data_IF_315138743007
#
_entry.id   IF_315138743007
#
_cell.length_a   1.000
_cell.length_b   1.000
_cell.length_c   1.000
_cell.angle_alpha   90.00
_cell.angle_beta   90.00
_cell.angle_gamma   90.00
#
_symmetry.space_group_name_H-M   'P 1'
#
loop_
_entity.id
_entity.type
_entity.pdbx_description
1 polymer ?
#
# COMPACT_ATOMS: atom_id res chain seq x y z
N UNK A 1 33.51 62.07 -3.94
CA UNK A 1 32.48 60.93 -3.38
C UNK A 1 32.64 59.49 -4.33
N UNK A 2 33.39 58.60 -3.31
CA UNK A 2 33.81 57.41 -3.70
C UNK A 2 32.14 56.63 -3.88
N UNK A 3 31.94 56.46 -5.28
CA UNK A 3 30.26 55.62 -4.94
C UNK A 3 30.83 54.00 -4.77
N UNK A 4 30.62 53.98 -3.50
CA UNK A 4 30.82 52.50 -3.33
C UNK A 4 29.69 51.83 -4.19
N UNK A 5 29.82 51.18 -4.98
CA UNK A 5 28.65 50.66 -6.11
C UNK A 5 27.95 49.25 -4.97
N UNK A 6 26.36 50.12 -4.62
CA UNK A 6 25.79 49.42 -3.90
C UNK A 6 25.48 47.58 -4.38
N UNK A 7 26.07 47.33 -5.58
CA UNK A 7 25.78 45.95 -6.37
C UNK A 7 27.27 45.03 -5.42
N UNK A 8 28.45 45.82 -4.79
CA UNK A 8 29.43 45.08 -4.09
C UNK A 8 28.99 44.68 -3.00
N UNK A 9 27.94 45.33 -2.17
CA UNK A 9 27.85 45.44 -0.78
C UNK A 9 26.17 43.71 -0.66
N UNK A 10 25.85 44.05 -1.88
CA UNK A 10 24.50 42.93 -1.74
C UNK A 10 25.38 41.52 -2.09
N UNK A 11 26.73 41.27 -2.87
CA UNK A 11 26.69 40.33 -3.31
C UNK A 11 27.72 39.27 -2.55
N UNK A 12 29.03 40.15 -2.10
CA UNK A 12 29.97 39.67 -1.41
C UNK A 12 30.37 38.98 -0.62
N UNK A 13 29.57 37.63 0.05
CA UNK A 13 29.63 36.87 0.99
C UNK A 13 31.21 36.56 1.24
N UNK A 14 32.47 37.27 0.60
CA UNK A 14 33.59 37.07 0.55
C UNK A 14 33.73 38.57 1.63
N UNK A 15 33.95 38.25 2.98
CA UNK A 15 34.24 38.42 4.39
C UNK A 15 35.87 39.28 4.30
N UNK A 16 36.74 38.45 3.48
CA UNK A 16 37.93 38.78 3.08
C UNK A 16 37.83 39.95 1.47
N UNK A 17 37.62 39.81 0.92
CA UNK A 17 37.59 40.87 -0.15
C UNK A 17 36.51 42.45 0.36
N UNK A 18 35.82 42.22 0.78
CA UNK A 18 35.27 43.80 1.42
C UNK A 18 35.96 44.12 2.92
N UNK A 19 36.70 43.39 3.53
CA UNK A 19 37.92 43.70 4.28
C UNK A 19 39.51 44.33 3.97
N UNK A 20 39.55 43.83 2.71
CA UNK A 20 40.94 44.85 1.74
C UNK A 20 40.15 45.56 1.38
N UNK A 21 38.92 45.68 0.50
CA UNK A 21 38.60 46.88 -0.15
C UNK A 21 38.70 48.18 1.20
N UNK A 22 38.30 47.89 2.55
CA UNK A 22 37.90 48.66 3.84
C UNK A 22 39.23 48.93 4.37
N UNK A 23 40.19 48.42 3.86
CA UNK A 23 41.94 48.40 4.12
C UNK A 23 42.37 49.70 3.26
N UNK A 24 42.28 48.96 2.17
CA UNK A 24 42.80 50.40 1.10
C UNK A 24 42.32 51.56 0.73
N UNK A 25 41.33 51.60 1.49
CA UNK A 25 40.72 53.49 1.12
C UNK A 25 40.63 53.27 2.68
N UNK A 26 40.96 55.15 2.80
CA UNK A 26 41.33 55.94 4.12
C UNK A 26 39.85 56.28 4.20
N UNK A 27 39.15 55.79 5.37
CA UNK A 27 37.67 55.75 6.09
C UNK A 27 37.51 56.74 7.26
N UNK A 28 37.23 57.73 7.07
CA UNK A 28 36.44 58.05 8.66
C UNK A 28 35.73 56.80 9.42
N UNK A 29 36.18 57.13 10.82
CA UNK A 29 34.87 56.29 11.64
C UNK A 29 33.54 55.83 11.32
N UNK A 30 33.39 57.05 11.55
CA UNK A 30 31.74 57.31 11.06
C UNK A 30 31.27 56.84 9.77
N UNK A 31 32.28 56.99 8.64
CA UNK A 31 32.06 56.24 7.11
C UNK A 31 31.81 54.65 7.56
N UNK A 32 32.87 54.21 8.46
CA UNK A 32 33.15 52.86 8.33
C UNK A 32 31.81 51.96 8.94
N UNK A 33 31.45 53.25 10.06
CA UNK A 33 30.03 52.81 11.08
C UNK A 33 28.97 52.43 9.63
N UNK A 34 28.95 53.78 9.14
CA UNK A 34 27.68 53.92 8.29
C UNK A 34 27.95 52.68 7.30
N UNK A 35 29.11 52.07 6.53
CA UNK A 35 29.18 50.90 5.87
C UNK A 35 28.65 49.58 6.45
N UNK A 36 29.44 49.48 7.62
CA UNK A 36 29.33 48.20 8.08
C UNK A 36 27.19 47.98 8.29
N UNK A 37 26.60 49.00 9.19
CA UNK A 37 25.33 48.93 9.27
C UNK A 37 24.12 48.61 8.08
N UNK A 38 24.85 49.65 7.03
CA UNK A 38 24.76 49.11 5.78
C UNK A 38 24.53 47.58 5.47
N UNK A 39 25.32 46.78 5.21
CA UNK A 39 26.12 45.53 5.33
C UNK A 39 25.26 44.61 5.89
N UNK A 40 24.98 44.99 7.12
CA UNK A 40 23.75 43.85 8.15
C UNK A 40 22.79 44.55 7.53
N UNK A 41 21.91 45.71 7.28
CA UNK A 41 20.36 45.55 6.74
C UNK A 41 20.30 45.09 5.40
N UNK A 42 21.65 45.01 4.87
CA UNK A 42 21.79 44.36 3.11
C UNK A 42 21.29 42.42 3.58
N UNK A 43 22.52 41.98 4.34
CA UNK A 43 22.30 40.43 4.64
C UNK A 43 21.13 40.00 5.41
N UNK A 44 20.56 41.20 5.99
CA UNK A 44 19.44 40.89 6.52
C UNK A 44 18.28 40.71 5.84
N UNK A 45 18.37 41.55 4.73
CA UNK A 45 16.84 41.49 3.47
C UNK A 45 17.16 40.17 2.99
N UNK A 46 18.38 39.89 2.39
CA UNK A 46 18.45 39.20 1.25
C UNK A 46 18.23 37.29 2.27
N UNK A 47 18.46 37.37 3.86
CA UNK A 47 18.53 36.06 4.82
C UNK A 47 16.76 36.18 4.43
N UNK A 48 16.04 37.33 4.97
CA UNK A 48 14.82 37.18 4.68
C UNK A 48 14.24 36.49 3.46
N UNK A 49 14.58 37.16 2.95
CA UNK A 49 13.94 36.98 1.07
C UNK A 49 14.45 35.28 1.02
N UNK A 50 15.97 34.69 1.60
CA UNK A 50 16.00 33.07 1.38
C UNK A 50 15.45 32.51 2.20
N UNK A 51 14.86 33.28 3.49
CA UNK A 51 13.84 32.33 4.14
C UNK A 51 12.41 31.78 3.69
N UNK A 52 12.14 33.52 3.09
CA UNK A 52 10.89 33.18 2.25
C UNK A 52 10.92 32.35 1.33
N UNK A 53 11.63 32.26 0.41
CA UNK A 53 11.80 31.40 -0.97
C UNK A 53 11.92 30.04 -0.26
N UNK A 54 12.44 29.25 0.81
CA UNK A 54 12.96 28.14 1.80
C UNK A 54 11.28 27.40 2.27
N UNK A 55 11.40 28.54 2.56
CA UNK A 55 9.04 28.35 3.35
C UNK A 55 8.24 28.02 2.55
N UNK A 56 8.14 28.91 1.23
CA UNK A 56 7.21 28.34 -0.10
C UNK A 56 7.77 27.44 -0.48
N UNK A 57 8.96 27.00 -1.15
CA UNK A 57 9.45 26.03 -1.45
C UNK A 57 8.99 24.17 -0.90
N UNK A 58 8.92 24.76 0.81
CA UNK A 58 8.75 23.80 1.37
C UNK A 58 7.05 23.37 1.47
N UNK A 59 6.33 24.62 1.68
CA UNK A 59 5.24 24.09 1.14
C UNK A 59 4.78 23.93 -0.09
N UNK A 60 5.29 24.56 -1.14
CA UNK A 60 5.12 23.45 -2.67
C UNK A 60 5.49 21.94 -2.67
N UNK A 61 6.58 21.76 -2.24
CA UNK A 61 7.36 20.08 -2.12
C UNK A 61 5.65 19.60 -1.20
N UNK A 62 5.37 20.18 -0.34
CA UNK A 62 4.19 19.21 1.17
C UNK A 62 3.14 19.07 -0.27
N UNK A 63 2.80 20.08 -1.29
CA UNK A 63 1.09 20.06 -1.57
C UNK A 63 1.44 18.89 -2.81
N UNK A 64 2.73 18.69 -3.07
CA UNK A 64 3.09 17.92 -4.34
C UNK A 64 2.87 16.40 -3.95
N UNK A 65 3.52 16.19 -2.67
CA UNK A 65 3.70 14.95 -2.06
C UNK A 65 2.14 14.74 -1.86
N UNK A 66 1.08 16.21 -1.61
CA UNK A 66 0.09 15.51 -0.95
C UNK A 66 -0.68 14.90 -2.00
N UNK A 67 -0.41 15.59 -3.24
CA UNK A 67 -1.28 15.13 -4.43
C UNK A 67 -0.76 14.25 -4.91
N UNK A 68 0.37 13.97 -4.54
CA UNK A 68 0.83 12.14 -5.31
C UNK A 68 0.46 11.28 -4.38
N UNK A 69 0.15 11.32 -2.94
CA UNK A 69 -0.55 10.21 -2.11
C UNK A 69 -2.26 10.24 -2.52
N UNK A 70 -2.61 11.44 -2.93
CA UNK A 70 -4.15 11.01 -2.90
C UNK A 70 -4.07 10.57 -4.63
N UNK A 71 -3.60 10.97 -5.27
CA UNK A 71 -3.86 9.91 -7.24
C UNK A 71 -3.74 8.74 -6.67
N UNK A 72 -2.48 8.13 -5.75
CA UNK A 72 -1.81 7.12 -5.63
C UNK A 72 -3.59 5.92 -4.21
N UNK A 73 -4.13 6.88 -3.45
CA UNK A 73 -4.59 6.95 -3.17
C UNK A 73 -6.43 5.92 -4.04
N UNK A 74 -6.56 6.78 -4.70
CA UNK A 74 -7.85 6.59 -5.46
C UNK A 74 -7.48 5.39 -6.73
N UNK A 75 -6.61 5.42 -7.20
CA UNK A 75 -5.74 3.85 -7.87
C UNK A 75 -6.11 2.73 -7.32
N UNK A 76 -5.92 2.79 -5.69
CA UNK A 76 -5.56 1.48 -4.91
C UNK A 76 -7.29 1.48 -4.36
N UNK A 77 -8.09 2.09 -4.48
CA UNK A 77 -9.21 2.59 -4.47
C UNK A 77 -10.11 1.55 -5.23
N UNK A 78 -9.38 2.02 -6.79
CA UNK A 78 -9.86 1.33 -8.14
C UNK A 78 -9.60 0.29 -7.99
N UNK A 79 -8.44 -0.28 -7.64
CA UNK A 79 -8.19 -1.49 -8.27
C UNK A 79 -8.28 -2.29 -6.51
N UNK A 80 -8.74 -2.04 -5.58
CA UNK A 80 -9.71 -2.67 -4.51
C UNK A 80 -10.81 -3.12 -4.79
N UNK A 81 -11.74 -2.38 -5.96
CA UNK A 81 -13.08 -2.21 -6.10
C UNK A 81 -12.94 -3.16 -7.41
N UNK A 82 -12.04 -2.89 -8.05
CA UNK A 82 -12.15 -4.17 -8.95
C UNK A 82 -11.84 -5.72 -8.62
N UNK A 83 -10.54 -5.71 -7.91
CA UNK A 83 -10.29 -7.18 -7.21
C UNK A 83 -11.58 -7.38 -6.30
N UNK A 84 -12.42 -6.93 -5.75
CA UNK A 84 -13.10 -7.39 -4.87
C UNK A 84 -14.26 -7.54 -5.65
N UNK A 85 -15.13 -6.94 -7.07
CA UNK A 85 -15.72 -7.90 -7.88
C UNK A 85 -15.61 -9.11 -8.75
N UNK A 86 -14.05 -9.06 -8.93
CA UNK A 86 -13.27 -10.21 -9.10
C UNK A 86 -13.52 -11.15 -8.97
N UNK A 87 -13.30 -11.20 -7.38
CA UNK A 87 -13.53 -12.38 -5.96
C UNK A 87 -14.90 -12.46 -6.29
N UNK A 88 -15.94 -11.78 -5.81
CA UNK A 88 -17.49 -11.98 -6.40
C UNK A 88 -17.96 -12.97 -7.33
N UNK A 89 -17.17 -12.47 -8.76
CA UNK A 89 -17.52 -13.20 -10.01
C UNK A 89 -16.81 -14.66 -9.60
N UNK A 90 -15.87 -14.92 -9.25
CA UNK A 90 -14.98 -16.33 -8.98
C UNK A 90 -15.91 -16.52 -7.81
N UNK A 91 -15.93 -16.34 -6.84
CA UNK A 91 -16.99 -16.84 -5.77
C UNK A 91 -18.39 -17.79 -6.30
N UNK A 92 -19.34 -16.99 -7.12
CA UNK A 92 -20.37 -17.42 -7.91
C UNK A 92 -19.99 -18.18 -8.73
N UNK A 93 -18.93 -18.27 -9.65
CA UNK A 93 -18.91 -19.10 -10.67
C UNK A 93 -18.32 -20.55 -9.96
N UNK A 94 -17.54 -20.52 -8.86
CA UNK A 94 -17.22 -22.01 -8.16
C UNK A 94 -18.45 -22.61 -7.52
N UNK A 95 -19.46 -21.59 -7.21
CA UNK A 95 -20.72 -21.74 -6.07
C UNK A 95 -21.65 -22.64 -6.84
N UNK A 96 -21.48 -22.23 -8.16
CA UNK A 96 -22.34 -22.91 -9.30
C UNK A 96 -21.97 -24.44 -9.99
N UNK A 97 -20.84 -24.02 -10.25
CA UNK A 97 -19.57 -25.48 -10.38
C UNK A 97 -20.10 -26.59 -9.34
N UNK A 98 -19.62 -26.23 -8.08
CA UNK A 98 -19.51 -26.94 -7.20
C UNK A 98 -21.44 -27.68 -7.07
N UNK A 99 -22.48 -27.14 -7.16
CA UNK A 99 -23.59 -27.06 -7.20
C UNK A 99 -23.76 -28.08 -8.17
N UNK A 100 -23.18 -27.92 -9.74
CA UNK A 100 -23.93 -28.58 -10.78
C UNK A 100 -23.03 -30.02 -10.44
N UNK A 101 -21.73 -30.34 -9.92
CA UNK A 101 -20.56 -31.03 -9.60
C UNK A 101 -21.64 -32.38 -8.53
N UNK A 102 -22.22 -31.33 -7.08
CA UNK A 102 -22.67 -32.32 -6.28
C UNK A 102 -24.19 -32.81 -7.01
N UNK A 103 -24.85 -32.07 -7.73
CA UNK A 103 -25.89 -32.45 -8.45
C UNK A 103 -25.84 -33.79 -9.18
N UNK A 104 -24.62 -33.56 -10.40
CA UNK A 104 -24.37 -34.76 -11.29
C UNK A 104 -24.18 -36.28 -10.76
N UNK A 105 -23.54 -35.97 -9.03
CA UNK A 105 -22.87 -37.09 -8.46
C UNK A 105 -23.82 -37.63 -7.40
N UNK A 106 -24.99 -37.17 -7.47
CA UNK A 106 -26.15 -37.61 -6.60
C UNK A 106 -26.15 -37.65 -5.69
N UNK A 107 -25.40 -36.65 -4.52
CA UNK A 107 -25.03 -36.70 -2.84
C UNK A 107 -26.03 -36.39 -2.42
N UNK A 108 -26.17 -37.32 -1.58
CA UNK A 108 -27.21 -37.56 -0.54
C UNK A 108 -27.05 -36.23 0.51
N UNK A 109 -27.90 -35.28 1.08
CA UNK A 109 -27.70 -35.08 2.33
C UNK A 109 -26.77 -35.27 2.95
N UNK A 110 -26.46 -36.34 3.67
CA UNK A 110 -25.69 -37.07 4.82
C UNK A 110 -24.08 -36.20 4.36
N UNK A 111 -24.06 -36.67 3.24
CA UNK A 111 -22.44 -36.83 2.19
C UNK A 111 -22.26 -35.21 2.24
N UNK A 112 -23.47 -34.20 1.69
CA UNK A 112 -23.23 -33.03 1.79
C UNK A 112 -22.93 -32.10 2.78
N UNK A 113 -23.32 -32.71 3.98
CA UNK A 113 -23.53 -32.23 5.25
C UNK A 113 -22.05 -32.55 5.91
N UNK A 114 -21.56 -33.55 5.75
CA UNK A 114 -19.81 -34.02 5.88
C UNK A 114 -18.79 -33.09 5.18
N UNK A 115 -19.17 -32.83 4.18
CA UNK A 115 -18.03 -31.80 2.87
C UNK A 115 -18.38 -30.51 3.41
N UNK A 116 -19.41 -29.92 3.54
CA UNK A 116 -19.71 -28.86 4.56
C UNK A 116 -18.37 -28.34 5.66
N UNK A 117 -18.60 -29.75 6.49
CA UNK A 117 -17.86 -29.33 8.12
C UNK A 117 -16.10 -29.17 7.66
N UNK A 118 -15.74 -29.43 6.34
CA UNK A 118 -14.09 -29.34 5.83
C UNK A 118 -14.11 -28.14 4.92
N UNK A 119 -15.13 -28.01 5.11
CA UNK A 119 -15.05 -26.75 3.69
C UNK A 119 -14.65 -24.95 4.74
N UNK A 120 -13.96 -24.20 4.44
CA UNK A 120 -13.69 -22.88 5.16
C UNK A 120 -14.59 -22.01 4.83
N UNK A 121 -14.82 -21.63 6.15
CA UNK A 121 -16.09 -20.21 6.10
C UNK A 121 -15.59 -19.59 4.81
N UNK A 122 -14.57 -19.28 4.47
CA UNK A 122 -14.55 -18.13 3.32
C UNK A 122 -14.51 -18.62 1.81
N UNK A 123 -15.22 -20.04 2.00
CA UNK A 123 -15.03 -20.89 0.75
C UNK A 123 -16.78 -20.66 0.17
N UNK A 124 -16.88 -20.72 -1.15
CA UNK A 124 -18.27 -20.54 -1.93
C UNK A 124 -19.37 -21.78 -1.55
N UNK A 125 -18.42 -22.79 -1.11
CA UNK A 125 -19.68 -24.56 -1.23
C UNK A 125 -20.35 -24.31 0.73
N UNK A 126 -19.91 -23.05 1.50
CA UNK A 126 -20.58 -22.87 2.52
C UNK A 126 -22.04 -22.23 2.32
N UNK A 127 -22.19 -21.69 1.19
CA UNK A 127 -23.14 -21.02 0.48
C UNK A 127 -24.22 -22.22 -0.26
N UNK A 128 -23.94 -23.54 -0.41
CA UNK A 128 -24.27 -24.61 -1.18
C UNK A 128 -25.14 -25.32 0.02
N UNK A 129 -25.15 -25.09 1.16
CA UNK A 129 -25.77 -25.49 2.46
C UNK A 129 -26.84 -25.20 2.24
N UNK A 130 -27.88 -25.89 2.51
CA UNK A 130 -29.39 -25.38 2.69
C UNK A 130 -29.44 -25.00 4.01
N UNK A 131 -29.88 -23.99 4.57
CA UNK A 131 -30.17 -23.58 6.16
C UNK A 131 -30.76 -24.32 7.16
N UNK A 132 -29.99 -25.73 7.34
CA UNK A 132 -30.61 -26.95 7.90
C UNK A 132 -30.80 -25.97 9.28
N UNK A 133 -29.93 -25.57 9.77
CA UNK A 133 -31.09 -24.13 10.87
C UNK A 133 -32.01 -23.99 10.84
N UNK A 134 -32.98 -23.87 9.90
CA UNK A 134 -34.38 -24.53 9.76
C UNK A 134 -35.10 -25.73 10.06
N UNK A 135 -34.42 -26.82 9.56
CA UNK A 135 -34.72 -28.39 9.78
C UNK A 135 -34.19 -28.52 11.30
N UNK A 136 -33.31 -28.06 11.55
CA UNK A 136 -33.06 -28.82 13.28
C UNK A 136 -33.75 -28.19 14.58
N UNK A 137 -35.06 -27.39 13.87
CA UNK A 137 -35.97 -27.01 15.04
C UNK A 137 -36.80 -28.08 15.26
N UNK A 138 -36.81 -29.40 14.18
CA UNK A 138 -37.22 -30.62 14.94
C UNK A 138 -36.81 -31.39 15.70
N UNK A 139 -37.04 -31.51 16.85
CA UNK A 139 -36.39 -32.67 17.90
C UNK A 139 -36.63 -34.11 17.84
N UNK A 140 -36.49 -34.54 16.59
CA UNK A 140 -36.62 -36.23 16.40
C UNK A 140 -35.43 -36.98 15.68
N UNK A 141 -34.20 -36.13 14.80
CA UNK A 141 -33.65 -36.39 14.70
C UNK A 141 -32.05 -36.29 15.00
N UNK A 142 -31.86 -36.16 16.35
CA UNK A 142 -30.79 -36.19 17.35
C UNK A 142 -30.31 -37.68 17.66
N UNK A 143 -31.30 -38.86 17.49
CA UNK A 143 -30.65 -39.99 17.90
C UNK A 143 -30.70 -40.85 17.23
N UNK A 144 -30.49 -40.53 15.91
CA UNK A 144 -29.87 -41.52 14.86
C UNK A 144 -28.36 -41.45 14.37
N UNK A 145 -28.02 -39.95 14.92
CA UNK A 145 -26.63 -39.89 14.42
C UNK A 145 -25.22 -40.44 14.67
N UNK A 146 -25.57 -41.10 16.15
CA UNK A 146 -24.58 -41.23 16.61
C UNK A 146 -24.25 -42.30 16.32
N UNK A 147 -24.86 -43.55 15.79
CA UNK A 147 -24.99 -44.83 15.36
C UNK A 147 -24.06 -45.16 13.87
N UNK A 148 -24.06 -44.33 13.26
CA UNK A 148 -23.52 -44.79 11.75
C UNK A 148 -21.65 -43.95 11.70
N UNK A 149 -21.14 -43.84 12.87
CA UNK A 149 -19.84 -43.23 13.11
C UNK A 149 -18.51 -44.57 12.66
N UNK A 150 -19.40 -46.35 12.80
CA UNK A 150 -18.29 -47.16 12.78
C UNK A 150 -18.36 -47.40 11.14
N UNK A 151 -17.73 -47.80 10.21
CA UNK A 151 -17.05 -47.53 9.11
C UNK A 151 -16.18 -47.28 8.67
N UNK A 152 -15.02 -47.86 8.49
CA UNK A 152 -13.45 -47.09 7.77
C UNK A 152 -13.69 -47.39 6.30
N UNK A 153 -14.16 -46.38 5.40
CA UNK A 153 -14.25 -46.44 4.29
C UNK A 153 -13.70 -45.11 3.11
N UNK A 154 -13.98 -44.09 4.06
CA UNK A 154 -14.09 -42.73 3.16
C UNK A 154 -12.79 -42.15 2.85
N UNK A 155 -11.54 -43.21 3.67
CA UNK A 155 -10.28 -42.54 3.69
C UNK A 155 -9.78 -42.53 2.51
N UNK A 156 -10.19 -43.15 1.72
CA UNK A 156 -9.46 -43.46 0.50
C UNK A 156 -9.60 -42.37 -0.81
N UNK A 157 -10.52 -41.33 -0.63
CA UNK A 157 -10.98 -40.21 -1.73
C UNK A 157 -10.60 -39.24 -1.28
N UNK A 158 -10.19 -39.08 -0.11
CA UNK A 158 -9.45 -37.51 0.04
C UNK A 158 -7.86 -37.46 -0.12
N UNK A 159 -7.28 -38.75 -0.01
CA UNK A 159 -5.82 -39.14 -0.51
C UNK A 159 -5.83 -39.12 -1.93
N UNK A 160 -6.77 -39.27 -2.63
CA UNK A 160 -6.76 -39.97 -3.96
C UNK A 160 -6.84 -38.40 -4.79
N UNK A 161 -7.50 -37.30 -4.02
CA UNK A 161 -7.92 -36.05 -4.70
C UNK A 161 -6.50 -34.78 -4.82
N UNK A 162 -5.79 -35.30 -3.32
CA UNK A 162 -4.57 -34.11 -3.04
C UNK A 162 -3.42 -34.81 -3.86
N UNK A 163 -3.63 -36.30 -4.40
CA UNK A 163 -2.21 -36.94 -5.00
C UNK A 163 -1.94 -35.99 -6.63
N UNK A 164 -3.40 -35.64 -6.84
CA UNK A 164 -3.31 -35.40 -8.63
C UNK A 164 -3.21 -33.52 -8.67
N UNK A 165 -2.44 -32.99 -7.49
CA UNK A 165 -1.67 -31.70 -7.39
C UNK A 165 -0.52 -31.29 -7.21
N UNK A 166 0.35 -32.30 -6.96
CA UNK A 166 1.41 -32.38 -6.72
C UNK A 166 2.44 -32.68 -7.63
N UNK A 167 2.63 -32.35 -9.04
CA UNK A 167 3.63 -32.83 -9.90
C UNK A 167 3.82 -31.55 -11.01
N UNK A 168 4.34 -30.67 -10.69
CA UNK A 168 5.58 -30.41 -11.78
C UNK A 168 6.62 -29.93 -10.45
N UNK A 169 7.35 -30.25 -10.84
CA UNK A 169 9.03 -29.72 -10.24
C UNK A 169 9.50 -28.36 -10.98
N UNK A 170 10.80 -27.35 -10.14
CA UNK A 170 11.21 -26.21 -10.58
C UNK A 170 12.48 -27.03 -11.64
N UNK A 171 12.32 -26.66 -12.74
CA UNK A 171 13.53 -26.62 -13.42
C UNK A 171 14.13 -25.62 -13.61
N UNK A 172 15.22 -25.29 -12.65
CA UNK A 172 16.37 -24.43 -12.71
C UNK A 172 17.34 -24.90 -13.82
N UNK A 173 17.16 -23.96 -14.93
CA UNK A 173 19.04 -24.02 -15.73
C UNK A 173 19.00 -22.58 -15.62
N UNK A 174 20.06 -22.10 -15.05
CA UNK A 174 21.37 -20.57 -15.23
C UNK A 174 22.31 -21.02 -16.67
N UNK A 175 21.71 -20.02 -17.46
CA UNK A 175 22.96 -19.84 -18.43
C UNK A 175 23.11 -18.17 -18.21
N UNK A 176 24.51 -18.18 -18.04
CA UNK A 176 25.27 -16.98 -18.59
C UNK A 176 24.75 -15.95 -19.79
N UNK A 177 25.13 -14.89 -19.05
CA UNK A 177 25.20 -13.44 -20.06
C UNK A 177 26.48 -13.48 -20.44
N UNK A 178 27.20 -13.16 -21.20
CA UNK A 178 28.58 -12.68 -21.38
C UNK A 178 28.07 -11.25 -21.74
#
# INVERSE_FOLDING_TARGET
MIIINPIIFYTTNLRNEFQQLLKTQEFTREQLEFVHDMRRRSKNRLAAQRCRKRKLDCIYNLQCEINKLKTEREKLITERSQLSQLKLKTCHNVTALCQKVCSEADLQPDQLQVLAKYTSPDCPLSTLIPHIDTLLSQPELQHRLQASLSAPSMAVLSKQCMKTLALTPPSGSARTVT
#
